data_IF_546463681607
#
_entry.id   IF_546463681607
#
_cell.length_a   1.000
_cell.length_b   1.000
_cell.length_c   1.000
_cell.angle_alpha   90.00
_cell.angle_beta   90.00
_cell.angle_gamma   90.00
#
_symmetry.space_group_name_H-M   'P 1'
#
loop_
_entity.id
_entity.type
_entity.pdbx_description
1 polymer ?
#
# COMPACT_ATOMS: atom_id res chain seq x y z
N UNK A 1 -13.65 4.62 -72.83
CA UNK A 1 -13.52 5.46 -71.69
C UNK A 1 -11.98 5.20 -70.83
N UNK A 2 -10.86 4.85 -71.52
CA UNK A 2 -9.77 5.94 -71.80
C UNK A 2 -9.20 6.44 -70.52
N UNK A 3 -7.69 6.33 -70.29
CA UNK A 3 -6.70 6.36 -71.51
C UNK A 3 -6.19 7.82 -71.78
N UNK A 4 -4.96 8.34 -70.96
CA UNK A 4 -4.40 9.07 -71.45
C UNK A 4 -3.59 9.57 -70.06
N UNK A 5 -2.37 9.00 -70.37
CA UNK A 5 -1.19 9.93 -70.80
C UNK A 5 -0.71 10.83 -69.38
N UNK A 6 0.10 10.25 -69.06
CA UNK A 6 2.03 11.01 -68.91
C UNK A 6 2.49 11.54 -70.13
N UNK A 7 3.66 12.32 -69.44
CA UNK A 7 4.23 13.56 -70.69
C UNK A 7 4.22 15.00 -69.46
N UNK A 8 4.72 16.09 -69.51
CA UNK A 8 5.82 15.74 -70.02
C UNK A 8 6.42 16.42 -68.61
N UNK A 9 8.47 15.95 -68.87
CA UNK A 9 9.54 16.83 -68.57
C UNK A 9 9.81 18.08 -69.04
N UNK A 10 11.00 18.61 -68.42
CA UNK A 10 12.02 19.88 -68.76
C UNK A 10 11.00 21.28 -69.58
N UNK A 11 11.62 22.40 -69.36
CA UNK A 11 12.60 23.05 -69.44
C UNK A 11 12.74 24.73 -68.79
N UNK A 12 13.69 25.07 -68.84
CA UNK A 12 13.20 26.55 -68.27
C UNK A 12 14.14 27.18 -67.46
N UNK A 13 15.20 27.41 -67.44
CA UNK A 13 16.42 27.85 -66.88
C UNK A 13 16.36 29.79 -67.42
N UNK A 14 15.93 30.10 -66.66
CA UNK A 14 16.76 31.51 -66.99
C UNK A 14 16.47 32.88 -65.69
N UNK A 15 17.31 33.34 -65.38
CA UNK A 15 17.35 34.26 -64.42
C UNK A 15 16.30 35.48 -64.87
N UNK A 16 15.66 35.90 -64.00
CA UNK A 16 15.39 37.96 -63.77
C UNK A 16 15.98 38.24 -62.30
N UNK A 17 16.49 39.03 -62.06
CA UNK A 17 17.07 40.04 -61.44
C UNK A 17 16.21 40.71 -60.89
N UNK A 18 16.08 40.88 -59.30
CA UNK A 18 15.27 41.75 -58.72
C UNK A 18 15.27 41.47 -57.37
N UNK A 19 16.15 42.66 -57.15
CA UNK A 19 16.67 43.36 -55.61
C UNK A 19 15.45 43.61 -54.97
N UNK A 20 15.22 43.04 -53.83
CA UNK A 20 14.74 43.01 -52.24
C UNK A 20 15.23 42.71 -51.50
N UNK A 21 14.65 43.91 -50.55
CA UNK A 21 15.80 44.44 -49.48
C UNK A 21 15.85 43.75 -48.10
N UNK A 22 16.94 43.44 -47.54
CA UNK A 22 17.47 42.90 -46.36
C UNK A 22 16.78 43.77 -45.50
N UNK A 23 16.02 43.59 -44.90
CA UNK A 23 15.70 44.14 -43.19
C UNK A 23 15.60 43.04 -42.06
N UNK A 24 16.44 43.62 -40.93
CA UNK A 24 17.20 42.51 -39.95
C UNK A 24 16.37 41.52 -39.33
N UNK A 25 16.46 40.23 -39.35
CA UNK A 25 15.79 39.39 -38.36
C UNK A 25 15.93 39.72 -37.03
N UNK A 26 14.93 39.65 -36.27
CA UNK A 26 15.43 39.00 -34.74
C UNK A 26 14.08 38.94 -34.06
N UNK A 27 13.48 38.44 -33.66
CA UNK A 27 12.99 38.37 -32.54
C UNK A 27 11.45 37.73 -33.16
N UNK A 28 11.74 36.05 -32.93
CA UNK A 28 10.66 35.11 -33.07
C UNK A 28 10.63 33.60 -33.04
N UNK A 29 11.62 33.14 -33.00
CA UNK A 29 12.03 31.71 -32.80
C UNK A 29 12.32 31.54 -31.38
N UNK A 30 12.36 31.99 -29.93
CA UNK A 30 12.70 31.35 -29.00
C UNK A 30 12.13 31.27 -28.08
N UNK A 31 10.12 31.18 -28.44
CA UNK A 31 9.37 30.88 -27.67
C UNK A 31 8.81 29.33 -28.02
N UNK A 32 9.25 28.85 -28.63
CA UNK A 32 8.73 27.52 -29.01
C UNK A 32 8.91 25.87 -28.39
N UNK A 33 10.34 26.61 -27.86
CA UNK A 33 10.97 24.98 -27.05
C UNK A 33 10.90 25.32 -25.38
N UNK A 34 10.32 26.33 -24.70
CA UNK A 34 10.33 26.43 -23.20
C UNK A 34 9.28 26.03 -22.77
N UNK A 35 8.09 25.12 -23.13
CA UNK A 35 6.77 24.96 -22.43
C UNK A 35 6.54 23.66 -22.69
N UNK A 36 7.60 22.92 -23.11
CA UNK A 36 7.41 20.92 -23.24
C UNK A 36 7.83 20.88 -22.00
N UNK A 37 8.23 21.51 -21.29
CA UNK A 37 9.11 21.24 -19.73
C UNK A 37 8.76 21.08 -18.87
N UNK A 38 7.81 21.52 -18.11
CA UNK A 38 7.09 21.83 -16.70
C UNK A 38 5.71 21.38 -16.58
N UNK A 39 5.13 20.22 -17.47
CA UNK A 39 4.57 19.23 -16.38
C UNK A 39 5.41 18.45 -15.91
N UNK A 40 6.05 19.05 -14.58
CA UNK A 40 6.30 18.46 -13.77
C UNK A 40 5.16 17.19 -12.98
N UNK A 41 5.00 16.22 -13.48
CA UNK A 41 4.32 15.26 -12.68
C UNK A 41 5.38 14.22 -12.36
N UNK A 42 6.21 15.15 -11.03
CA UNK A 42 7.02 14.82 -10.15
C UNK A 42 6.43 14.85 -8.72
N UNK A 43 6.28 13.53 -7.88
CA UNK A 43 6.15 13.25 -6.75
C UNK A 43 5.19 12.38 -6.26
N UNK A 44 4.20 12.11 -6.90
CA UNK A 44 2.89 10.75 -6.29
C UNK A 44 3.17 9.24 -6.59
N UNK A 45 4.17 9.07 -7.11
CA UNK A 45 4.43 7.97 -7.24
C UNK A 45 5.63 7.25 -6.06
N UNK A 46 5.69 8.35 -5.35
CA UNK A 46 7.18 7.66 -4.00
C UNK A 46 5.86 7.21 -3.09
N UNK A 47 4.90 7.25 -2.85
CA UNK A 47 4.06 7.28 -1.21
C UNK A 47 3.58 5.60 -1.38
N UNK A 48 3.89 4.32 -1.95
CA UNK A 48 3.43 3.31 -2.25
C UNK A 48 4.87 2.83 -1.70
N UNK A 49 4.84 1.96 -0.93
CA UNK A 49 5.69 0.76 -0.77
C UNK A 49 5.60 -0.86 -1.37
N UNK A 50 7.11 -1.19 -1.55
CA UNK A 50 7.11 -2.14 -2.54
C UNK A 50 7.16 -3.46 -0.96
N UNK A 51 6.35 -3.55 -0.38
CA UNK A 51 6.87 -4.42 0.86
C UNK A 51 5.30 -4.77 1.34
N UNK A 52 5.56 -6.17 1.83
CA UNK A 52 4.12 -6.43 2.43
C UNK A 52 3.18 -7.60 1.29
N UNK A 53 1.90 -7.84 1.85
CA UNK A 53 1.11 -8.37 0.96
C UNK A 53 -0.21 -7.69 0.37
N UNK A 54 0.10 -7.75 -0.73
CA UNK A 54 -0.63 -6.83 -1.78
C UNK A 54 -2.13 -7.71 -2.22
N UNK A 55 -2.94 -7.54 -2.32
CA UNK A 55 -4.55 -8.27 -2.34
C UNK A 55 -3.89 -8.74 -3.67
N UNK A 56 -3.99 -9.51 -3.75
CA UNK A 56 -3.75 -10.45 -5.77
C UNK A 56 -5.60 -10.67 -6.07
N UNK A 57 -6.41 -10.46 -5.23
CA UNK A 57 -8.19 -10.19 -5.82
C UNK A 57 -8.31 -9.17 -5.29
N UNK A 58 -9.68 -9.03 -5.99
CA UNK A 58 -10.84 -7.97 -5.67
C UNK A 58 -11.58 -8.10 -4.09
N UNK A 59 -11.77 -7.57 -3.07
CA UNK A 59 -12.13 -7.69 -1.66
C UNK A 59 -13.25 -8.33 -1.77
N UNK A 60 -13.96 -8.35 -2.42
CA UNK A 60 -15.34 -9.50 -2.81
C UNK A 60 -14.67 -10.72 -3.00
N UNK A 61 -13.78 -10.82 -2.92
CA UNK A 61 -13.00 -12.75 -2.80
C UNK A 61 -12.94 -13.06 -1.54
N UNK A 62 -13.07 -12.11 -0.41
CA UNK A 62 -12.59 -11.89 0.71
C UNK A 62 -13.39 -12.37 1.68
N UNK A 63 -13.13 -13.19 2.60
CA UNK A 63 -14.78 -13.39 3.80
C UNK A 63 -14.66 -12.60 5.17
N UNK A 64 -13.27 -12.51 5.53
CA UNK A 64 -12.94 -11.83 6.75
C UNK A 64 -12.95 -12.76 7.75
N UNK A 65 -12.04 -12.45 8.21
CA UNK A 65 -11.81 -13.28 9.45
C UNK A 65 -12.98 -14.18 10.37
N UNK A 66 -13.85 -13.01 10.82
CA UNK A 66 -15.13 -13.36 11.14
C UNK A 66 -16.16 -14.47 10.79
N UNK A 67 -15.62 -14.38 9.53
CA UNK A 67 -16.97 -15.90 8.97
C UNK A 67 -15.46 -16.87 8.79
N UNK A 68 -14.37 -17.32 9.33
CA UNK A 68 -13.81 -18.47 9.43
C UNK A 68 -14.23 -19.10 10.80
N UNK A 69 -14.70 -18.05 12.11
CA UNK A 69 -15.21 -18.32 13.41
C UNK A 69 -16.41 -19.64 13.21
N UNK A 70 -17.21 -19.07 12.24
CA UNK A 70 -18.16 -20.38 12.13
C UNK A 70 -18.04 -22.06 12.33
N UNK A 71 -16.73 -22.34 11.69
CA UNK A 71 -16.38 -23.26 11.44
C UNK A 71 -14.94 -24.38 12.33
N UNK A 72 -13.98 -22.55 11.92
CA UNK A 72 -12.61 -22.55 12.62
C UNK A 72 -12.90 -21.88 14.49
N UNK A 73 -13.92 -21.81 14.81
CA UNK A 73 -14.15 -21.65 16.20
C UNK A 73 -12.74 -21.57 17.57
N UNK A 74 -12.11 -22.42 17.55
CA UNK A 74 -10.64 -22.55 18.61
C UNK A 74 -9.78 -21.68 17.20
N UNK A 75 -9.62 -21.57 16.18
CA UNK A 75 -8.57 -21.46 15.74
C UNK A 75 -8.67 -19.66 15.39
N UNK A 76 -9.96 -19.32 15.54
CA UNK A 76 -10.06 -18.18 15.75
C UNK A 76 -10.24 -16.72 16.82
N UNK A 77 -10.38 -17.83 17.71
CA UNK A 77 -10.12 -16.96 19.61
C UNK A 77 -8.65 -17.59 19.58
N UNK A 78 -8.26 -18.42 19.16
CA UNK A 78 -6.50 -18.34 20.16
C UNK A 78 -5.77 -17.48 18.77
N UNK A 79 -5.80 -17.06 17.50
CA UNK A 79 -5.97 -15.99 16.51
C UNK A 79 -6.16 -14.60 16.84
N UNK A 80 -7.64 -14.25 17.45
CA UNK A 80 -7.44 -12.82 17.91
C UNK A 80 -7.39 -12.39 19.33
N UNK A 81 -6.66 -13.06 19.69
CA UNK A 81 -5.65 -12.36 21.11
C UNK A 81 -4.41 -12.58 20.82
N UNK A 82 -3.60 -12.75 19.87
CA UNK A 82 -2.42 -12.54 19.36
C UNK A 82 -2.01 -11.17 19.09
N UNK A 83 -1.34 -10.42 19.37
CA UNK A 83 -0.24 -9.09 18.75
C UNK A 83 -1.24 -9.26 17.01
N UNK A 84 -0.90 -9.91 16.29
CA UNK A 84 -1.36 -9.60 14.92
C UNK A 84 -2.28 -9.08 14.46
N UNK A 85 -3.39 -9.77 15.06
CA UNK A 85 -4.94 -9.63 14.91
C UNK A 85 -5.42 -8.41 15.58
N UNK A 86 -4.28 -7.99 16.98
CA UNK A 86 -4.93 -6.73 17.87
C UNK A 86 -3.82 -5.49 17.60
N UNK A 87 -3.24 -6.03 16.46
CA UNK A 87 -2.16 -4.67 15.91
C UNK A 87 -2.67 -3.06 15.58
N UNK A 88 -3.68 -3.38 14.54
CA UNK A 88 -4.16 -1.80 14.03
C UNK A 88 -5.97 -2.04 14.66
N UNK A 89 -6.35 -0.81 15.54
CA UNK A 89 -7.36 -0.86 15.96
C UNK A 89 -7.99 0.33 15.51
N UNK A 90 -9.55 0.09 15.45
CA UNK A 90 -10.10 1.65 15.39
C UNK A 90 -10.41 2.83 16.74
N UNK A 91 -10.00 3.79 17.23
CA UNK A 91 -10.26 4.49 18.26
C UNK A 91 -11.38 4.76 18.65
N UNK A 92 -12.74 4.32 18.17
CA UNK A 92 -13.73 4.01 18.41
C UNK A 92 -13.98 2.94 19.60
N UNK A 93 -13.06 1.88 19.29
CA UNK A 93 -13.34 0.46 20.18
C UNK A 93 -12.86 0.63 21.05
N UNK A 94 -11.96 1.59 21.51
CA UNK A 94 -11.43 1.34 22.96
C UNK A 94 -11.99 2.08 23.71
N UNK A 95 -11.62 1.96 25.04
CA UNK A 95 -12.29 2.96 26.19
C UNK A 95 -11.08 3.95 26.68
N UNK A 96 -10.10 3.81 26.30
CA UNK A 96 -9.13 5.10 26.03
C UNK A 96 -7.91 4.67 25.25
N UNK A 97 -7.56 5.90 24.82
CA UNK A 97 -6.28 6.12 23.91
C UNK A 97 -4.75 5.75 25.02
N UNK A 98 -3.99 4.94 24.05
CA UNK A 98 -2.51 4.57 24.92
C UNK A 98 -1.65 6.26 25.55
N UNK A 99 -1.74 5.69 26.14
CA UNK A 99 -0.16 7.00 26.37
C UNK A 99 -0.68 8.25 27.51
N UNK A 100 -0.02 9.24 27.83
CA UNK A 100 0.07 10.73 28.91
C UNK A 100 -0.50 11.59 27.72
N UNK A 101 -1.90 11.92 27.19
CA UNK A 101 -2.43 12.82 26.31
C UNK A 101 -2.73 13.88 26.97
N UNK A 102 -2.23 14.36 28.05
CA UNK A 102 -2.09 15.91 28.51
C UNK A 102 -0.43 16.35 28.01
N UNK A 103 0.59 15.52 27.51
CA UNK A 103 1.40 15.62 27.20
C UNK A 103 1.63 15.47 25.71
N UNK A 104 0.70 15.36 24.76
CA UNK A 104 0.45 14.64 23.57
C UNK A 104 0.78 15.81 22.50
N UNK A 105 1.50 15.72 21.61
CA UNK A 105 1.89 16.82 20.45
C UNK A 105 0.96 16.81 19.50
N UNK A 106 -0.20 16.01 19.75
CA UNK A 106 -1.76 15.73 18.92
C UNK A 106 -2.25 15.13 19.13
N UNK A 107 -3.71 15.90 18.96
CA UNK A 107 -5.00 15.83 19.53
C UNK A 107 -5.30 14.85 19.34
N UNK A 108 -6.20 14.18 20.15
CA UNK A 108 -6.78 12.97 20.97
C UNK A 108 -7.98 12.90 19.76
N UNK A 109 -8.80 13.72 19.23
CA UNK A 109 -9.76 13.66 18.44
C UNK A 109 -9.59 13.45 16.89
N UNK A 110 -8.28 14.13 16.61
CA UNK A 110 -7.75 13.32 15.52
C UNK A 110 -7.13 12.04 14.98
N UNK A 111 -7.80 11.50 16.62
CA UNK A 111 -6.81 9.40 16.27
C UNK A 111 -8.39 8.67 15.18
N UNK A 112 -8.12 8.26 14.64
CA UNK A 112 -9.18 7.89 13.85
C UNK A 112 -8.50 6.07 14.26
N UNK A 113 -7.21 5.82 13.87
CA UNK A 113 -6.66 4.49 13.73
C UNK A 113 -5.48 4.54 15.03
N UNK A 114 -5.50 3.53 15.83
CA UNK A 114 -4.83 2.80 16.54
C UNK A 114 -3.52 1.74 16.28
N UNK A 115 -2.11 2.13 15.83
CA UNK A 115 -1.62 1.34 15.41
C UNK A 115 -0.27 1.03 16.24
N UNK A 116 -0.05 -0.47 16.62
CA UNK A 116 0.71 -1.03 17.73
C UNK A 116 0.99 -0.94 19.47
N UNK A 117 1.10 -2.04 19.54
CA UNK A 117 1.50 -2.46 20.91
C UNK A 117 2.50 -2.78 21.78
N UNK A 118 2.36 -2.51 23.05
CA UNK A 118 3.64 -2.92 24.08
C UNK A 118 4.90 -1.89 24.08
N UNK A 119 5.57 -2.43 22.74
CA UNK A 119 6.53 -0.83 22.51
C UNK A 119 6.49 0.28 22.47
N UNK A 120 4.43 0.45 21.28
CA UNK A 120 5.12 1.65 20.84
C UNK A 120 3.10 1.95 19.38
N UNK A 121 3.07 3.15 20.40
CA UNK A 121 1.69 3.21 19.07
C UNK A 121 1.95 3.98 18.37
N UNK A 122 1.17 4.18 17.30
CA UNK A 122 1.60 4.95 15.81
C UNK A 122 0.08 5.43 15.96
N UNK A 123 -0.73 6.73 15.29
CA UNK A 123 -1.86 6.81 15.23
C UNK A 123 -2.23 7.38 13.14
N UNK A 124 -3.69 7.06 13.10
CA UNK A 124 -3.85 7.55 11.32
C UNK A 124 -5.16 8.32 11.83
N UNK A 125 -5.11 9.79 11.18
CA UNK A 125 -6.56 10.37 11.45
C UNK A 125 -7.77 10.09 10.13
N UNK A 126 -9.22 10.57 10.09
CA UNK A 126 -9.77 10.10 9.46
C UNK A 126 -9.60 10.19 7.76
N UNK A 127 -8.58 10.66 7.37
CA UNK A 127 -8.39 10.83 6.31
C UNK A 127 -7.02 9.60 5.30
N UNK A 128 -6.86 9.05 6.57
CA UNK A 128 -6.09 8.02 6.26
C UNK A 128 -4.36 8.50 6.76
N UNK A 129 -4.48 9.73 6.63
CA UNK A 129 -2.92 10.27 6.83
C UNK A 129 -2.13 9.52 7.93
N UNK A 130 -0.94 9.30 8.26
CA UNK A 130 -0.14 9.14 9.74
C UNK A 130 -0.07 9.96 10.15
N UNK A 131 -0.39 10.41 11.54
CA UNK A 131 0.11 11.59 12.55
C UNK A 131 1.46 11.35 12.94
N UNK A 132 2.51 12.56 12.71
CA UNK A 132 3.69 12.55 13.41
C UNK A 132 4.30 12.51 14.35
N UNK A 133 3.78 11.78 15.34
CA UNK A 133 3.88 11.33 16.55
C UNK A 133 3.82 9.47 16.75
N UNK A 134 4.91 9.39 17.87
CA UNK A 134 3.87 8.64 18.47
C UNK A 134 4.59 8.32 19.94
N UNK A 135 3.74 7.21 20.64
CA UNK A 135 3.83 6.77 22.09
C UNK A 135 4.67 6.01 22.13
N UNK A 136 5.84 5.88 23.15
CA UNK A 136 6.66 4.83 23.38
C UNK A 136 6.28 4.52 24.94
N UNK A 137 5.83 2.77 25.13
CA UNK A 137 5.38 2.48 26.02
C UNK A 137 6.07 1.98 27.07
N UNK A 138 7.55 1.80 26.45
CA UNK A 138 8.70 1.07 27.40
C UNK A 138 9.78 2.28 27.78
N UNK A 139 9.34 3.92 27.47
CA UNK A 139 9.70 5.06 27.96
C UNK A 139 8.25 5.74 28.57
N UNK A 140 7.46 5.71 28.29
CA UNK A 140 6.16 6.57 29.16
C UNK A 140 6.31 8.20 28.36
N UNK A 141 6.76 8.26 27.08
CA UNK A 141 6.94 9.25 26.61
C UNK A 141 6.37 9.68 25.15
N UNK A 142 5.53 11.01 24.33
CA UNK A 142 5.79 11.18 23.20
C UNK A 142 7.11 11.00 22.21
N UNK A 143 7.47 10.73 21.39
CA UNK A 143 7.85 10.80 20.23
C UNK A 143 7.63 11.62 19.15
N UNK A 144 7.95 13.36 18.79
CA UNK A 144 7.61 13.91 17.68
C UNK A 144 8.01 13.08 16.38
N UNK A 145 7.18 13.07 15.16
CA UNK A 145 7.97 12.01 14.32
C UNK A 145 7.57 13.23 12.85
N UNK A 146 8.25 14.29 12.48
CA UNK A 146 7.65 15.21 11.46
C UNK A 146 8.08 14.69 10.29
N UNK A 147 8.73 14.02 9.89
CA UNK A 147 8.81 12.81 8.53
C UNK A 147 7.83 11.69 8.06
N UNK A 148 6.91 11.18 9.57
CA UNK A 148 5.52 11.01 9.07
C UNK A 148 4.41 11.45 8.96
N UNK A 149 4.48 12.65 9.05
CA UNK A 149 3.06 13.72 8.73
C UNK A 149 2.36 13.21 7.12
N UNK A 150 0.86 12.99 6.84
CA UNK A 150 0.66 13.60 5.38
C UNK A 150 0.48 12.44 4.38
N UNK A 151 1.34 11.34 4.90
CA UNK A 151 1.29 9.60 4.34
C UNK A 151 0.12 9.33 4.20
N UNK A 152 -0.65 8.83 3.22
CA UNK A 152 -1.78 7.79 3.41
C UNK A 152 -1.55 6.03 3.96
N UNK A 153 -1.69 6.53 4.96
CA UNK A 153 -1.46 4.53 5.88
C UNK A 153 -1.78 3.50 4.88
N UNK A 154 -2.64 3.12 3.63
CA UNK A 154 -3.09 1.90 3.11
C UNK A 154 -1.92 1.95 2.20
N UNK A 155 -1.38 2.96 1.29
CA UNK A 155 -0.56 3.19 0.41
C UNK A 155 1.05 2.37 1.61
N UNK A 156 1.42 3.30 2.40
CA UNK A 156 2.77 3.12 2.62
C UNK A 156 2.93 1.48 3.64
N UNK A 157 1.58 1.58 4.42
CA UNK A 157 1.51 0.39 5.76
C UNK A 157 0.96 -0.77 5.86
N UNK A 158 -0.58 -0.76 4.83
CA UNK A 158 -1.57 -1.00 5.25
C UNK A 158 -1.08 -2.33 4.51
N UNK A 159 0.03 -3.12 3.26
CA UNK A 159 0.21 -4.40 2.91
C UNK A 159 0.54 -4.97 3.78
N UNK A 160 1.18 -4.83 4.69
CA UNK A 160 1.98 -5.45 6.17
C UNK A 160 0.73 -5.47 7.33
N UNK A 161 -0.31 -4.11 7.46
CA UNK A 161 -0.96 -4.20 9.03
C UNK A 161 -2.46 -4.47 8.81
N UNK A 162 -3.08 -4.36 7.18
CA UNK A 162 -4.26 -4.72 6.86
C UNK A 162 -4.36 -5.87 5.78
N UNK A 163 -5.28 -6.49 6.39
CA UNK A 163 -6.29 -7.25 5.12
C UNK A 163 -6.41 -7.78 3.80
N UNK A 164 -6.12 -7.98 2.78
CA UNK A 164 -6.93 -8.12 1.43
C UNK A 164 -6.76 -6.39 1.29
N UNK A 165 -5.24 -5.57 1.36
CA UNK A 165 -5.22 -4.19 0.90
C UNK A 165 -4.47 -4.14 -0.52
N UNK A 166 -5.19 -3.71 -1.12
CA UNK A 166 -4.61 -3.08 -2.17
C UNK A 166 -4.07 -1.34 -2.61
N UNK A 167 -3.38 -1.51 -1.96
CA UNK A 167 -2.85 0.18 -2.05
C UNK A 167 -3.29 1.27 -3.00
N UNK A 168 -3.27 0.52 -4.14
CA UNK A 168 -3.55 1.24 -5.46
C UNK A 168 -4.75 2.19 -4.99
N UNK A 169 -6.06 1.14 -5.11
CA UNK A 169 -6.99 1.27 -4.94
C UNK A 169 -7.34 1.73 -3.19
N UNK A 170 -6.56 1.76 -2.43
CA UNK A 170 -6.48 2.21 -1.21
C UNK A 170 -8.22 1.57 -0.23
N UNK A 171 -8.17 0.08 -0.79
CA UNK A 171 -9.13 -1.05 -0.43
C UNK A 171 -8.42 -1.97 0.83
N UNK A 172 -9.21 -2.27 1.16
CA UNK A 172 -8.78 -3.24 2.27
C UNK A 172 -10.20 -4.31 2.80
N UNK A 173 -9.48 -5.18 3.57
CA UNK A 173 -10.74 -6.06 3.56
C UNK A 173 -11.08 -6.15 5.00
N UNK A 174 -10.28 -6.19 5.93
CA UNK A 174 -9.98 -6.16 7.14
C UNK A 174 -8.66 -5.40 7.99
N UNK A 175 -8.86 -4.81 9.20
CA UNK A 175 -8.08 -4.21 10.17
C UNK A 175 -7.14 -5.30 10.74
N UNK A 176 -5.67 -5.14 10.71
CA UNK A 176 -5.10 -6.11 11.14
C UNK A 176 -4.52 -7.49 9.92
N UNK A 177 -3.73 -8.52 11.04
CA UNK A 177 -3.12 -9.66 9.94
C UNK A 177 -4.32 -10.84 10.16
N UNK A 178 -5.60 -10.66 9.28
CA UNK A 178 -6.36 -11.47 9.66
C UNK A 178 -5.97 -12.93 9.28
N UNK A 179 -7.00 -13.85 9.22
CA UNK A 179 -7.06 -15.27 8.56
C UNK A 179 -6.42 -14.96 7.05
N UNK A 180 -6.46 -14.96 6.06
CA UNK A 180 -6.52 -14.22 4.82
C UNK A 180 -5.47 -13.66 4.72
N UNK A 181 -4.68 -13.12 5.41
CA UNK A 181 -3.47 -12.31 5.40
C UNK A 181 -2.19 -13.16 5.22
N UNK A 182 -2.57 -14.71 5.74
CA UNK A 182 -1.81 -16.17 5.92
C UNK A 182 -2.79 -16.72 4.69
N UNK A 183 -3.63 -17.33 5.10
CA UNK A 183 -4.42 -18.00 4.09
C UNK A 183 -4.78 -17.65 2.73
N UNK A 184 -4.85 -16.89 2.17
CA UNK A 184 -5.57 -16.11 1.28
C UNK A 184 -7.03 -16.11 1.20
N UNK A 185 -7.41 -15.31 0.07
CA UNK A 185 -9.16 -14.89 -0.26
C UNK A 185 -9.79 -16.15 0.18
N UNK A 186 -10.77 -16.49 1.29
CA UNK A 186 -11.52 -17.65 1.32
C UNK A 186 -12.80 -17.66 1.50
N UNK A 187 -13.30 -16.58 0.53
CA UNK A 187 -14.65 -16.87 0.25
C UNK A 187 -15.42 -17.99 -0.70
N UNK A 188 -14.52 -18.57 -1.59
CA UNK A 188 -14.63 -19.68 -2.07
C UNK A 188 -14.69 -20.77 -1.07
N UNK A 189 -13.82 -20.78 -0.67
CA UNK A 189 -13.38 -21.91 0.86
C UNK A 189 -14.80 -21.99 2.02
N UNK A 190 -15.42 -20.85 1.70
CA UNK A 190 -16.53 -20.96 2.44
C UNK A 190 -17.77 -21.48 2.29
N UNK A 191 -17.60 -21.30 0.53
CA UNK A 191 -18.73 -21.85 -0.35
C UNK A 191 -18.59 -23.29 -0.86
N UNK A 192 -17.23 -23.95 -1.26
CA UNK A 192 -17.11 -24.86 -1.17
C UNK A 192 -16.75 -26.42 -0.24
N UNK A 193 -17.04 -25.42 1.24
CA UNK A 193 -15.97 -25.77 2.58
C UNK A 193 -14.90 -27.35 2.41
N UNK A 194 -14.10 -26.89 0.99
CA UNK A 194 -13.17 -27.61 0.48
C UNK A 194 -11.95 -27.14 0.87
N UNK A 195 -10.93 -28.19 1.36
CA UNK A 195 -9.57 -27.42 1.96
C UNK A 195 -8.47 -26.91 0.72
N UNK A 196 -8.98 -27.25 -0.58
CA UNK A 196 -8.21 -27.43 -2.00
C UNK A 196 -8.36 -25.66 -2.59
N UNK A 197 -9.61 -25.05 -2.10
CA UNK A 197 -9.90 -23.67 -2.18
C UNK A 197 -9.22 -22.81 -1.28
N UNK A 198 -8.57 -22.91 -0.35
CA UNK A 198 -7.68 -22.48 0.67
C UNK A 198 -5.93 -22.60 1.06
N UNK A 199 -5.20 -21.45 1.04
CA UNK A 199 -3.96 -21.66 1.17
C UNK A 199 -3.87 -22.35 2.87
N UNK A 200 -3.20 -23.54 3.20
CA UNK A 200 -2.15 -24.30 4.16
C UNK A 200 -0.88 -23.55 3.99
N UNK A 201 -0.25 -22.62 4.81
CA UNK A 201 0.71 -22.50 4.72
C UNK A 201 1.66 -23.94 5.43
N UNK A 202 2.70 -24.22 4.46
CA UNK A 202 3.42 -25.36 5.24
C UNK A 202 2.84 -26.85 4.26
N UNK A 203 1.81 -26.50 4.65
CA UNK A 203 1.22 -28.43 3.87
C UNK A 203 1.72 -28.20 2.48
N UNK A 204 2.28 -27.67 1.61
CA UNK A 204 2.70 -27.93 0.72
C UNK A 204 4.39 -27.86 0.96
N UNK A 205 4.79 -28.36 1.66
CA UNK A 205 6.19 -28.65 2.26
C UNK A 205 7.20 -27.02 1.80
N UNK A 206 6.33 -26.19 1.87
CA UNK A 206 7.23 -24.89 1.65
C UNK A 206 7.40 -24.55 2.69
N UNK A 207 8.88 -23.80 3.30
CA UNK A 207 8.92 -23.20 4.60
C UNK A 207 7.65 -22.36 5.34
N UNK A 208 7.50 -22.37 6.05
CA UNK A 208 6.06 -21.72 6.64
C UNK A 208 6.90 -20.42 7.05
N UNK A 209 8.13 -20.22 7.66
CA UNK A 209 8.45 -19.00 7.48
C UNK A 209 8.49 -17.65 6.26
N UNK A 210 8.50 -18.45 5.55
CA UNK A 210 7.96 -17.34 3.76
C UNK A 210 6.89 -17.06 3.70
N UNK A 211 5.61 -17.76 4.37
CA UNK A 211 4.63 -16.97 4.77
C UNK A 211 4.96 -15.63 5.60
N UNK A 212 5.54 -15.45 6.92
CA UNK A 212 5.61 -14.43 7.72
C UNK A 212 6.53 -13.29 7.16
N UNK A 213 7.60 -13.65 6.08
CA UNK A 213 8.78 -12.80 6.27
C UNK A 213 8.29 -11.62 4.89
N UNK A 214 6.66 -12.08 4.73
CA UNK A 214 6.57 -10.98 3.77
C UNK A 214 5.99 -9.57 4.34
N UNK A 215 5.76 -10.00 5.93
CA UNK A 215 5.62 -8.69 6.45
C UNK A 215 7.24 -8.43 7.20
N UNK A 216 7.55 -9.76 8.19
CA UNK A 216 9.03 -9.32 8.56
C UNK A 216 9.88 -9.40 7.66
N UNK A 217 9.99 -8.96 6.43
CA UNK A 217 11.53 -8.87 6.11
C UNK A 217 12.67 -7.99 6.53
N UNK A 218 13.21 -7.87 5.68
CA UNK A 218 14.82 -7.37 6.29
C UNK A 218 14.87 -5.83 7.16
N UNK A 219 14.12 -5.21 6.97
CA UNK A 219 14.08 -3.78 7.58
C UNK A 219 13.87 -3.90 9.23
N UNK A 220 14.75 -3.39 9.51
CA UNK A 220 15.03 -2.88 11.50
C UNK A 220 14.79 -4.13 12.09
N UNK A 221 13.88 -3.80 13.45
CA UNK A 221 13.35 -4.20 14.60
C UNK A 221 12.81 -5.68 13.78
N UNK A 222 12.07 -5.59 12.58
CA UNK A 222 10.70 -6.51 12.42
C UNK A 222 11.00 -7.88 12.15
N UNK A 223 12.49 -8.21 11.65
CA UNK A 223 12.65 -9.23 11.59
C UNK A 223 13.06 -10.10 13.20
N UNK A 224 13.57 -9.56 14.04
CA UNK A 224 13.78 -9.74 15.34
C UNK A 224 12.34 -10.56 15.45
N UNK A 225 11.44 -10.02 15.54
CA UNK A 225 9.80 -10.57 16.11
C UNK A 225 9.30 -11.78 15.50
N UNK A 226 9.95 -12.44 14.86
CA UNK A 226 10.49 -13.86 14.36
C UNK A 226 11.90 -14.85 14.57
N UNK A 227 12.47 -13.99 15.14
CA UNK A 227 13.39 -14.94 15.44
C UNK A 227 13.61 -15.67 16.52
N UNK A 228 13.80 -16.69 16.11
CA UNK A 228 13.59 -18.43 17.28
C UNK A 228 12.19 -18.71 16.79
N UNK A 229 11.38 -18.35 15.93
CA UNK A 229 9.93 -18.98 15.68
C UNK A 229 10.74 -21.06 15.31
N UNK A 230 10.14 -21.83 15.96
CA UNK A 230 10.11 -23.24 16.15
C UNK A 230 8.57 -23.36 16.14
N UNK A 231 7.83 -23.10 15.29
CA UNK A 231 6.32 -23.67 15.14
C UNK A 231 6.05 -24.43 14.16
N UNK A 232 5.15 -25.78 14.24
CA UNK A 232 4.66 -26.13 13.15
C UNK A 232 2.75 -25.38 13.57
N UNK A 233 3.02 -25.07 12.42
CA UNK A 233 1.52 -24.21 12.42
C UNK A 233 0.83 -25.45 11.81
N UNK A 234 -0.43 -25.66 12.46
CA UNK A 234 -1.18 -27.14 12.23
C UNK A 234 -0.25 -28.55 12.91
N UNK A 235 -0.08 -28.37 14.31
CA UNK A 235 -0.24 -29.75 15.02
C UNK A 235 -1.32 -30.53 14.35
N UNK A 236 -1.58 -31.51 13.52
CA UNK A 236 -2.97 -32.13 13.78
C UNK A 236 -3.25 -32.51 14.78
N UNK A 237 -4.74 -32.50 15.34
CA UNK A 237 -5.33 -33.43 16.13
C UNK A 237 -5.51 -34.40 15.66
#
# INVERSE_FOLDING_TARGET
MDRACLLSMEKGFAQSTGACRIGPMRNCMLLSCLLLCLAAASAHAASIRNEGVVATAPPETYAGSKACAQCHETQYEQWSKTLKARFVRYRRDLAALPGDWGKSPLRADDVFLVVGLHRKAAFVDTDWRVLPAEYRFDKHRWNRKPGWGGRDYRQRCGMCHLTGCNPYEKRYTELGVGCEACHGPGREHIQEESAETIATPGRDGKPVLDTCRRCHNGRNNHADAIRGFAGTYHETD
#
